data_IF_122418023452
#
_entry.id   IF_122418023452
#
_cell.length_a   1.000
_cell.length_b   1.000
_cell.length_c   1.000
_cell.angle_alpha   90.00
_cell.angle_beta   90.00
_cell.angle_gamma   90.00
#
_symmetry.space_group_name_H-M   'P 1'
#
loop_
_entity.id
_entity.type
_entity.pdbx_description
1 polymer ?
#
# COMPACT_ATOMS: atom_id res chain seq x y z
N UNK A 1 -1.16 -9.29 -9.21
CA UNK A 1 -2.13 -8.32 -9.77
C UNK A 1 -0.77 -7.32 -9.82
N UNK A 2 -0.47 -6.42 -10.91
CA UNK A 2 0.53 -5.39 -11.01
C UNK A 2 -0.26 -4.05 -10.20
N UNK A 3 0.91 -3.68 -9.48
CA UNK A 3 0.75 -2.00 -8.72
C UNK A 3 0.14 -1.14 -9.55
N UNK A 4 -0.80 -0.27 -9.90
CA UNK A 4 -0.84 0.67 -10.63
C UNK A 4 -0.11 2.18 -10.00
N UNK A 5 0.24 2.81 -10.84
CA UNK A 5 0.72 4.52 -10.69
C UNK A 5 -0.15 5.42 -11.33
N UNK A 6 -0.69 6.50 -10.79
CA UNK A 6 -1.05 7.42 -11.37
C UNK A 6 -1.06 8.27 -12.44
N UNK A 7 -0.97 8.55 -13.56
CA UNK A 7 -0.75 8.98 -14.71
C UNK A 7 -0.92 10.44 -14.56
N UNK A 8 0.24 11.60 -14.41
CA UNK A 8 0.50 12.90 -13.79
C UNK A 8 0.82 13.45 -15.11
N UNK A 9 0.59 14.58 -15.63
CA UNK A 9 1.09 15.29 -16.70
C UNK A 9 1.99 16.52 -16.49
N UNK A 10 2.79 16.38 -16.72
CA UNK A 10 3.76 17.52 -16.22
C UNK A 10 3.70 18.55 -16.08
N UNK A 11 3.58 19.54 -14.89
CA UNK A 11 3.14 20.57 -14.51
C UNK A 11 3.53 21.98 -14.71
N UNK A 12 3.87 22.81 -15.48
CA UNK A 12 4.51 24.15 -15.60
C UNK A 12 3.95 25.07 -14.74
N UNK A 13 3.23 25.48 -14.00
CA UNK A 13 3.02 25.99 -12.63
C UNK A 13 3.80 26.01 -11.82
N UNK A 14 4.35 26.62 -10.95
CA UNK A 14 5.12 26.84 -9.38
C UNK A 14 4.30 25.80 -8.65
N UNK A 15 4.61 25.00 -8.27
CA UNK A 15 3.96 24.40 -7.35
C UNK A 15 3.32 24.71 -6.27
N UNK A 16 4.03 25.87 -5.23
CA UNK A 16 3.57 26.60 -4.55
C UNK A 16 2.24 27.77 -4.66
N UNK A 17 2.04 28.22 -5.87
CA UNK A 17 0.66 28.60 -6.28
C UNK A 17 -0.22 27.41 -6.82
N UNK A 18 -0.45 26.25 -6.53
CA UNK A 18 -1.46 25.72 -6.73
C UNK A 18 -2.47 25.49 -5.65
N UNK A 19 -3.49 25.98 -5.43
CA UNK A 19 -4.32 25.65 -4.12
C UNK A 19 -4.73 24.43 -3.92
N UNK A 20 -4.96 24.45 -2.46
CA UNK A 20 -4.88 23.47 -1.25
C UNK A 20 -6.32 22.41 -2.12
N UNK A 21 -7.25 23.14 -2.96
CA UNK A 21 -8.70 22.28 -3.52
C UNK A 21 -7.90 21.45 -4.46
N UNK A 22 -6.86 22.20 -5.70
CA UNK A 22 -6.28 21.60 -6.68
C UNK A 22 -5.24 20.58 -6.47
N UNK A 23 -4.70 20.75 -5.80
CA UNK A 23 -3.64 19.95 -5.16
C UNK A 23 -4.34 18.92 -4.13
N UNK A 24 -5.59 19.05 -3.51
CA UNK A 24 -6.37 17.33 -3.31
C UNK A 24 -6.94 16.76 -4.25
N UNK A 25 -7.07 17.62 -5.62
CA UNK A 25 -7.56 16.41 -6.80
C UNK A 25 -6.66 15.72 -7.22
N UNK A 26 -5.44 16.31 -7.40
CA UNK A 26 -4.36 15.28 -7.34
C UNK A 26 -4.02 14.13 -6.41
N UNK A 27 -3.95 14.86 -5.42
CA UNK A 27 -4.15 13.76 -4.06
C UNK A 27 -5.04 12.35 -4.56
N UNK A 28 -6.17 12.96 -4.93
CA UNK A 28 -7.48 11.88 -4.66
C UNK A 28 -7.39 11.57 -6.05
N UNK A 29 -6.59 11.89 -7.32
CA UNK A 29 -6.09 10.42 -8.45
C UNK A 29 -5.33 9.46 -8.13
N UNK A 30 -4.00 10.44 -7.54
CA UNK A 30 -3.02 9.42 -7.19
C UNK A 30 -3.57 8.21 -6.48
N UNK A 31 -4.40 8.57 -5.25
CA UNK A 31 -4.67 7.22 -4.39
C UNK A 31 -5.83 6.62 -4.60
N UNK A 32 -6.84 7.29 -5.92
CA UNK A 32 -7.58 5.89 -6.69
C UNK A 32 -7.33 5.58 -7.25
N UNK A 33 -5.90 5.74 -8.33
CA UNK A 33 -5.29 4.87 -9.13
C UNK A 33 -4.28 3.52 -8.06
N UNK A 34 -3.53 3.96 -6.98
CA UNK A 34 -2.11 3.46 -6.82
C UNK A 34 -2.85 3.27 -5.01
N UNK A 35 -4.06 3.51 -4.10
CA UNK A 35 -4.64 3.71 -2.84
C UNK A 35 -4.55 1.85 -2.84
N UNK A 36 -4.50 1.72 -1.58
CA UNK A 36 -3.68 2.13 -0.53
C UNK A 36 -2.55 3.16 -0.84
N UNK A 37 -1.84 3.93 -0.22
CA UNK A 37 -0.82 4.86 -0.80
C UNK A 37 -0.03 5.54 0.47
N UNK A 38 1.16 5.08 0.59
CA UNK A 38 2.22 5.52 1.71
C UNK A 38 2.77 6.99 1.48
N UNK A 39 2.28 7.89 1.92
CA UNK A 39 2.32 8.91 2.58
C UNK A 39 3.44 9.76 1.55
N UNK A 40 4.53 9.18 2.03
CA UNK A 40 6.19 9.74 1.29
C UNK A 40 6.41 9.62 -0.13
N UNK A 41 5.46 8.09 -0.70
CA UNK A 41 4.88 7.85 -2.01
C UNK A 41 4.71 8.41 -2.66
N UNK A 42 3.35 8.85 -2.35
CA UNK A 42 2.49 10.02 -2.93
C UNK A 42 2.95 10.99 -2.83
N UNK A 43 3.97 11.89 -1.78
CA UNK A 43 4.46 12.92 -1.89
C UNK A 43 5.67 13.30 -3.26
N UNK A 44 6.30 11.79 -3.52
CA UNK A 44 6.98 11.09 -4.34
C UNK A 44 6.82 11.72 -5.96
N UNK A 45 5.54 10.58 -6.00
CA UNK A 45 4.72 10.51 -7.15
C UNK A 45 4.30 12.44 -7.93
N UNK A 46 3.38 13.38 -6.59
CA UNK A 46 3.23 14.34 -6.88
C UNK A 46 4.17 15.43 -7.37
N UNK A 47 5.29 14.79 -7.24
CA UNK A 47 6.83 15.99 -6.97
C UNK A 47 7.09 15.49 -8.55
N UNK A 48 7.13 13.99 -8.82
CA UNK A 48 7.51 14.10 -10.28
C UNK A 48 6.78 14.23 -11.12
N UNK A 49 5.74 14.83 -11.26
CA UNK A 49 4.87 15.55 -11.95
C UNK A 49 5.43 17.06 -12.16
N UNK A 50 6.01 17.62 -11.15
CA UNK A 50 6.66 18.82 -11.37
C UNK A 50 8.61 18.83 -11.47
N UNK A 51 9.21 18.10 -11.91
CA UNK A 51 10.68 17.13 -12.23
C UNK A 51 11.14 17.89 -10.28
N UNK A 52 10.58 17.61 -9.33
CA UNK A 52 11.74 18.16 -8.53
C UNK A 52 12.15 16.30 -8.07
N UNK A 53 13.42 16.70 -7.94
CA UNK A 53 14.21 15.00 -7.74
C UNK A 53 14.07 14.85 -5.83
N UNK A 54 14.02 16.01 -5.12
CA UNK A 54 14.03 16.07 -3.65
C UNK A 54 12.91 16.82 -3.26
N UNK A 55 12.47 16.11 -1.77
CA UNK A 55 11.13 16.90 -1.07
C UNK A 55 11.89 17.66 0.04
N UNK A 56 11.96 19.20 0.08
CA UNK A 56 12.26 20.21 1.05
C UNK A 56 11.01 20.26 2.29
N UNK A 57 11.04 20.23 2.73
CA UNK A 57 10.30 20.80 3.79
C UNK A 57 8.60 21.88 3.77
N UNK A 58 9.16 22.78 2.75
CA UNK A 58 8.18 23.74 2.12
C UNK A 58 7.37 22.69 1.39
N UNK A 59 8.03 22.12 0.38
CA UNK A 59 7.22 20.87 -0.55
C UNK A 59 6.30 19.96 -0.03
N UNK A 60 6.63 19.28 1.21
CA UNK A 60 6.26 18.51 2.27
C UNK A 60 4.52 19.27 2.69
N UNK A 61 5.02 20.41 3.55
CA UNK A 61 4.09 21.32 3.97
C UNK A 61 3.10 21.68 2.92
N UNK A 62 3.06 21.89 1.74
CA UNK A 62 2.12 22.44 0.52
C UNK A 62 1.79 21.16 -0.27
N UNK A 63 2.27 20.17 -0.31
CA UNK A 63 1.14 18.79 -0.57
C UNK A 63 0.51 18.02 0.62
N UNK A 64 0.92 18.27 1.69
CA UNK A 64 0.38 18.32 3.35
C UNK A 64 -1.05 18.39 3.63
N UNK A 65 -1.06 20.20 3.15
CA UNK A 65 -2.45 20.86 2.44
C UNK A 65 -3.09 20.40 1.79
N UNK A 66 -2.73 19.83 0.76
CA UNK A 66 -3.39 19.25 0.03
C UNK A 66 -4.49 18.04 0.20
N UNK A 67 -3.29 16.91 0.77
CA UNK A 67 -3.93 15.62 1.19
C UNK A 67 -5.28 15.70 2.93
N UNK A 68 -4.53 16.88 3.36
CA UNK A 68 -5.86 17.05 4.73
C UNK A 68 -6.87 17.89 3.58
N UNK A 69 -6.97 18.42 2.97
CA UNK A 69 -7.82 19.35 2.19
C UNK A 69 -8.83 18.05 1.80
N UNK A 70 -8.19 16.74 0.87
CA UNK A 70 -8.97 15.86 0.36
C UNK A 70 -9.01 15.05 1.20
N UNK A 71 -8.63 14.79 2.50
CA UNK A 71 -9.57 14.46 3.59
C UNK A 71 -11.01 14.83 4.30
N UNK A 72 -10.62 16.15 4.56
CA UNK A 72 -11.92 17.24 4.48
C UNK A 72 -13.04 16.79 3.85
N UNK A 73 -12.71 16.66 2.69
CA UNK A 73 -13.85 16.93 1.64
C UNK A 73 -14.03 14.99 1.50
N UNK A 74 -13.41 14.24 2.45
CA UNK A 74 -13.99 12.79 2.35
C UNK A 74 -14.18 11.87 0.93
N UNK A 75 -12.54 12.73 0.43
CA UNK A 75 -12.23 11.60 -1.18
C UNK A 75 -11.36 10.95 -0.69
N UNK A 76 -10.44 11.22 0.58
CA UNK A 76 -9.54 9.44 1.37
C UNK A 76 -9.68 10.02 2.64
N UNK A 77 -9.11 8.60 3.09
CA UNK A 77 -8.92 8.04 4.33
C UNK A 77 -7.63 8.35 5.03
N UNK A 78 -7.38 8.54 6.17
CA UNK A 78 -5.80 7.66 6.77
C UNK A 78 -6.01 6.34 7.72
N UNK A 79 -5.25 5.85 7.52
CA UNK A 79 -4.73 4.91 8.32
C UNK A 79 -3.01 4.73 8.56
N UNK A 80 -2.76 5.08 9.45
CA UNK A 80 -1.68 5.03 10.02
C UNK A 80 -0.80 6.03 8.99
N UNK A 81 -0.01 6.22 8.40
CA UNK A 81 1.11 6.64 7.31
C UNK A 81 0.33 6.19 6.06
N UNK A 82 -0.70 5.83 5.63
CA UNK A 82 -1.31 5.26 3.95
C UNK A 82 -2.51 6.55 4.33
N UNK A 83 -2.45 6.40 2.73
CA UNK A 83 -4.24 7.14 2.15
C UNK A 83 -4.58 6.46 1.75
N UNK A 84 -5.80 6.14 1.98
CA UNK A 84 -7.07 4.83 1.64
C UNK A 84 -7.98 5.71 0.42
N UNK A 85 -8.35 5.36 -0.82
CA UNK A 85 -9.61 5.85 -1.32
C UNK A 85 -11.04 5.82 0.00
N UNK A 86 -11.68 6.84 -0.22
CA UNK A 86 -12.76 6.41 0.33
C UNK A 86 -14.21 7.26 -0.74
N UNK A 87 -15.12 6.03 -0.81
CA UNK A 87 -14.92 4.91 0.18
C UNK A 87 -13.90 3.81 -0.19
N UNK A 88 -13.58 2.91 0.68
CA UNK A 88 -12.80 1.80 0.78
C UNK A 88 -12.71 0.91 -0.33
N UNK A 89 -12.53 0.52 -1.23
CA UNK A 89 -13.07 -0.83 -1.38
C UNK A 89 -11.93 -2.04 -1.28
N UNK A 90 -12.26 -3.15 -1.68
CA UNK A 90 -11.59 -4.68 -1.56
C UNK A 90 -9.81 -4.65 -1.38
N UNK A 91 -9.22 -4.39 -1.08
CA UNK A 91 -7.58 -4.84 -0.47
C UNK A 91 -7.72 -6.12 -1.33
N UNK A 92 -6.05 -5.46 -2.13
CA UNK A 92 -5.90 -6.52 -3.30
C UNK A 92 -3.97 -6.61 -2.98
N UNK A 93 -3.28 -7.93 -2.76
CA UNK A 93 -2.40 -7.93 -3.16
C UNK A 93 -1.44 -7.55 -4.13
N UNK A 94 -0.78 -6.52 -4.50
CA UNK A 94 0.01 -5.93 -5.58
C UNK A 94 1.17 -6.13 -5.22
N UNK A 95 2.17 -6.53 -7.06
CA UNK A 95 3.24 -6.89 -6.86
C UNK A 95 3.92 -5.78 -7.67
N UNK A 96 4.87 -5.82 -8.47
CA UNK A 96 5.77 -4.89 -9.03
C UNK A 96 4.41 -4.66 -10.10
N UNK A 97 4.51 -3.12 -10.37
CA UNK A 97 4.24 -2.49 -11.68
C UNK A 97 4.09 -3.25 -12.95
N UNK A 98 3.31 -2.74 -14.30
CA UNK A 98 3.39 -3.33 -15.65
C UNK A 98 4.79 -3.16 -15.70
N UNK A 99 5.83 -2.13 -15.68
CA UNK A 99 7.20 -1.47 -15.68
C UNK A 99 8.09 -2.32 -14.91
N UNK A 100 7.68 -2.97 -14.14
CA UNK A 100 8.76 -3.80 -13.33
C UNK A 100 9.06 -2.60 -11.73
N UNK A 101 8.65 -1.46 -11.85
CA UNK A 101 8.72 -0.50 -10.75
C UNK A 101 7.87 -1.34 -9.25
N UNK A 102 9.07 -1.37 -8.29
CA UNK A 102 8.68 -2.25 -7.10
C UNK A 102 8.22 -1.42 -5.90
N UNK A 103 6.92 -1.15 -5.18
CA UNK A 103 7.11 -0.38 -3.30
C UNK A 103 8.58 -1.53 -2.81
N UNK A 104 9.03 -0.09 -2.35
CA UNK A 104 9.50 -0.81 -0.73
C UNK A 104 8.27 -1.48 0.38
N UNK A 105 8.84 -2.71 0.69
CA UNK A 105 7.94 -2.98 1.83
C UNK A 105 6.99 -2.46 2.57
N UNK A 106 7.80 -1.34 3.15
CA UNK A 106 7.29 -0.14 4.05
C UNK A 106 6.54 0.92 3.53
N UNK A 107 6.53 0.74 2.10
CA UNK A 107 5.37 1.43 1.83
C UNK A 107 4.04 0.42 1.07
N UNK A 108 3.83 -0.62 1.34
CA UNK A 108 2.85 -1.76 1.20
C UNK A 108 1.98 -1.87 2.81
N UNK A 109 0.50 -1.85 2.90
CA UNK A 109 0.19 -1.26 3.96
C UNK A 109 0.15 -2.63 4.62
N UNK A 110 -0.01 -3.11 6.06
CA UNK A 110 -0.42 -4.74 6.47
C UNK A 110 -1.30 -5.11 6.30
N UNK A 111 -2.41 -4.49 5.66
CA UNK A 111 -3.89 -5.00 5.72
C UNK A 111 -3.70 -5.81 3.75
N UNK A 112 -2.59 -4.64 2.84
CA UNK A 112 -2.27 -5.67 1.54
C UNK A 112 -1.40 -6.83 1.70
N UNK A 113 -0.55 -6.82 2.87
CA UNK A 113 0.06 -8.09 2.90
C UNK A 113 -0.83 -9.39 3.36
N UNK A 114 -1.34 -9.30 4.15
CA UNK A 114 -2.23 -10.21 4.93
C UNK A 114 -2.98 -10.36 3.80
N UNK A 115 -3.72 -9.64 3.05
CA UNK A 115 -4.35 -10.22 1.47
C UNK A 115 -3.58 -10.99 0.81
N UNK A 116 -2.01 -10.52 0.55
CA UNK A 116 -1.20 -11.60 0.12
C UNK A 116 -1.20 -12.98 0.43
N UNK A 117 -1.41 -12.92 2.01
CA UNK A 117 -1.09 -14.41 2.93
C UNK A 117 -2.22 -15.30 2.79
N UNK A 118 -3.16 -14.46 2.53
CA UNK A 118 -4.51 -14.84 2.71
C UNK A 118 -4.57 -15.92 1.28
N UNK A 119 -4.38 -15.13 0.21
CA UNK A 119 -4.59 -15.28 -1.18
C UNK A 119 -3.27 -16.75 -1.27
N UNK A 120 -2.06 -17.13 -0.67
CA UNK A 120 -1.59 -18.06 -0.74
C UNK A 120 -2.15 -19.12 0.11
N UNK A 121 -2.49 -19.03 1.37
CA UNK A 121 -2.99 -19.77 1.89
C UNK A 121 -4.49 -20.78 1.09
N UNK A 122 -5.36 -19.91 0.09
CA UNK A 122 -6.38 -19.99 -0.12
C UNK A 122 -6.28 -21.40 -1.41
N UNK A 123 -4.69 -21.23 -1.74
CA UNK A 123 -4.27 -22.09 -2.63
C UNK A 123 -3.46 -23.43 -2.40
N UNK A 124 -2.42 -22.92 -1.09
CA UNK A 124 -2.08 -24.07 -0.41
C UNK A 124 -2.42 -24.93 0.56
N UNK A 125 -3.62 -24.31 1.47
CA UNK A 125 -4.01 -24.64 2.53
C UNK A 125 -3.36 -24.80 3.69
N UNK A 126 -2.49 -25.00 3.79
CA UNK A 126 -1.82 -24.57 5.03
C UNK A 126 -0.05 -24.76 4.00
N UNK A 127 0.68 -23.87 5.59
CA UNK A 127 2.16 -23.35 5.21
C UNK A 127 3.02 -23.70 6.84
N UNK A 128 4.30 -23.99 6.60
CA UNK A 128 5.23 -23.02 7.83
C UNK A 128 5.84 -22.38 7.74
N UNK A 129 5.65 -21.38 8.84
CA UNK A 129 5.88 -19.68 8.88
C UNK A 129 6.97 -19.05 7.91
N UNK A 130 8.06 -19.92 7.76
CA UNK A 130 9.01 -19.79 7.11
C UNK A 130 8.90 -19.87 4.94
N UNK A 131 8.07 -20.73 4.73
CA UNK A 131 7.26 -20.96 3.51
C UNK A 131 6.22 -19.90 3.27
N UNK A 132 5.43 -19.69 4.32
CA UNK A 132 4.62 -18.00 4.10
C UNK A 132 5.61 -17.13 3.99
N UNK A 133 6.62 -16.71 4.77
CA UNK A 133 7.15 -15.68 4.86
C UNK A 133 7.89 -15.38 2.83
N UNK A 134 8.51 -16.95 2.82
CA UNK A 134 9.13 -17.05 1.41
C UNK A 134 7.66 -16.32 0.19
N UNK A 135 7.25 -17.27 0.39
CA UNK A 135 6.14 -17.31 -0.92
C UNK A 135 5.53 -15.60 -0.84
N UNK A 136 5.26 -15.38 0.19
CA UNK A 136 4.54 -13.82 0.03
C UNK A 136 5.65 -13.08 -0.08
N UNK A 137 6.86 -13.10 0.36
CA UNK A 137 8.39 -12.20 -0.30
C UNK A 137 7.80 -12.54 -1.54
N UNK A 138 8.09 -13.14 -2.25
CA UNK A 138 7.89 -13.13 -3.80
C UNK A 138 6.17 -12.90 -5.10
N UNK A 139 5.40 -13.21 -4.31
CA UNK A 139 4.13 -12.76 -4.27
C UNK A 139 4.07 -11.29 -4.54
N UNK A 140 4.88 -10.13 -3.94
CA UNK A 140 4.79 -8.81 -3.98
C UNK A 140 6.21 -8.50 -4.52
N UNK A 141 6.92 -9.53 -5.50
CA UNK A 141 7.73 -9.36 -6.27
C UNK A 141 9.39 -9.21 -5.91
N UNK A 142 9.43 -9.63 -4.72
CA UNK A 142 10.92 -8.97 -3.98
C UNK A 142 11.54 -10.22 -4.23
N UNK A 143 13.02 -10.48 -4.62
CA UNK A 143 13.66 -11.38 -5.07
C UNK A 143 14.45 -11.66 -3.80
N UNK A 144 14.40 -10.88 -2.28
CA UNK A 144 15.39 -11.59 -1.44
C UNK A 144 14.31 -10.99 -0.55
N UNK A 145 14.34 -12.00 1.15
CA UNK A 145 13.79 -11.99 2.25
C UNK A 145 14.78 -10.79 3.39
N UNK A 146 14.67 -9.96 3.02
CA UNK A 146 16.07 -8.69 3.72
C UNK A 146 15.44 -8.60 4.93
N UNK A 147 15.55 -8.22 5.93
CA UNK A 147 15.87 -8.09 7.23
C UNK A 147 14.28 -7.19 7.59
N UNK A 148 14.14 -6.05 6.71
CA UNK A 148 13.16 -4.77 6.69
C UNK A 148 11.66 -6.13 6.14
N UNK A 149 12.00 -7.06 5.27
CA UNK A 149 10.64 -7.92 4.90
C UNK A 149 10.48 -8.99 5.65
N UNK A 150 11.52 -9.15 6.52
CA UNK A 150 11.40 -10.58 7.35
C UNK A 150 10.50 -10.14 8.27
N UNK A 151 10.68 -8.72 9.20
CA UNK A 151 9.90 -7.91 9.70
C UNK A 151 8.38 -7.44 9.92
N UNK A 152 8.26 -7.11 8.75
CA UNK A 152 7.24 -7.03 7.90
C UNK A 152 5.87 -7.81 7.91
N UNK A 153 6.52 -8.99 7.40
CA UNK A 153 5.85 -9.77 6.54
C UNK A 153 5.34 -10.65 8.27
N UNK A 154 6.54 -11.02 9.16
CA UNK A 154 6.44 -11.69 10.75
C UNK A 154 5.07 -10.95 11.05
N UNK A 155 5.59 -9.63 11.07
CA UNK A 155 4.29 -8.46 12.15
C UNK A 155 2.66 -9.11 11.09
N UNK A 156 2.84 -8.97 9.76
CA UNK A 156 1.46 -8.88 9.33
C UNK A 156 0.78 -10.77 9.66
N UNK A 157 1.99 -11.55 9.80
CA UNK A 157 1.71 -13.12 10.00
C UNK A 157 0.59 -13.09 11.37
N UNK A 158 1.61 -12.44 12.46
CA UNK A 158 1.34 -12.34 13.87
C UNK A 158 -0.14 -11.49 13.83
N UNK A 159 -0.47 -10.27 13.60
CA UNK A 159 -1.45 -9.53 13.00
C UNK A 159 -2.77 -10.46 12.87
N UNK A 160 -2.52 -11.28 11.92
CA UNK A 160 -3.67 -12.05 11.18
C UNK A 160 -4.10 -13.14 11.86
N UNK A 161 -2.83 -13.78 13.07
CA UNK A 161 -3.44 -14.55 14.06
C UNK A 161 -4.48 -14.32 14.99
N UNK A 162 -4.01 -13.12 15.10
CA UNK A 162 -4.93 -11.78 15.82
C UNK A 162 -6.26 -11.00 15.46
N UNK A 163 -6.03 -11.29 14.32
CA UNK A 163 -7.41 -11.11 13.60
C UNK A 163 -8.38 -12.48 13.09
N UNK A 164 -8.16 -13.41 13.98
CA UNK A 164 -8.66 -14.68 13.65
C UNK A 164 -8.66 -15.22 12.13
N UNK A 165 -7.61 -14.45 10.95
CA UNK A 165 -7.67 -14.69 9.84
C UNK A 165 -7.04 -16.31 10.04
N UNK A 166 -5.62 -16.46 10.52
CA UNK A 166 -5.34 -17.73 10.03
C UNK A 166 -4.96 -18.03 12.05
N UNK A 167 -4.91 -19.49 11.19
CA UNK A 167 -4.70 -20.52 12.86
C UNK A 167 -3.39 -21.04 12.45
N UNK A 168 -3.09 -21.67 13.84
CA UNK A 168 -2.11 -22.58 13.73
C UNK A 168 -2.17 -23.59 14.41
N UNK A 169 -1.63 -24.65 13.27
CA UNK A 169 -1.62 -26.45 14.07
C UNK A 169 -0.66 -26.99 13.81
N UNK A 170 -0.25 -27.10 14.46
CA UNK A 170 1.31 -27.78 15.06
C UNK A 170 2.79 -27.21 14.60
N UNK A 171 2.72 -25.79 13.85
CA UNK A 171 3.52 -25.32 13.13
C UNK A 171 3.08 -25.21 11.80
N UNK A 172 1.98 -25.56 11.03
CA UNK A 172 1.39 -25.19 10.31
C UNK A 172 0.27 -23.92 10.22
N UNK A 173 0.60 -23.35 9.58
CA UNK A 173 -0.49 -21.79 9.50
C UNK A 173 -1.42 -22.21 8.39
N UNK A 174 -2.65 -21.91 8.51
CA UNK A 174 -3.60 -22.25 7.40
C UNK A 174 -4.56 -21.46 7.71
N UNK A 175 -5.80 -20.77 6.61
CA UNK A 175 -6.70 -20.14 7.43
C UNK A 175 -8.13 -20.29 8.19
N UNK A 176 -7.98 -19.70 9.30
CA UNK A 176 -9.50 -20.02 10.03
C UNK A 176 -10.66 -20.60 9.77
N UNK A 177 -11.55 -21.48 10.03
CA UNK A 177 -12.32 -22.05 9.83
C UNK A 177 -13.53 -20.74 10.09
N UNK A 178 -14.00 -19.78 8.99
CA UNK A 178 -15.52 -18.88 9.74
C UNK A 178 -15.71 -17.83 9.12
N UNK A 179 -14.53 -17.24 8.09
CA UNK A 179 -14.39 -16.11 7.22
C UNK A 179 -14.04 -16.25 6.09
N UNK A 180 -15.04 -17.31 4.95
CA UNK A 180 -14.68 -16.94 3.71
C UNK A 180 -16.19 -15.57 3.81
N UNK A 181 -15.16 -14.08 3.39
CA UNK A 181 -16.30 -13.43 3.16
C UNK A 181 -17.03 -13.86 1.75
N UNK A 182 -17.83 -13.78 1.59
CA UNK A 182 -18.81 -13.79 0.39
C UNK A 182 -18.43 -12.89 -0.65
N UNK A 183 -17.87 -13.43 -1.62
CA UNK A 183 -17.66 -12.98 -2.92
C UNK A 183 -18.89 -11.75 -2.96
#
# INVERSE_FOLDING_TARGET
MPYRIAALPKQEANIFEVSSTDMATIVVRCVDVGGPIHRDLLTRRILDSWGYRRSGVKLNAHISLGIAKAAELRRISFRGEFCWPSPAGTVIPRGASSEGWLREIGQIPEEEIIEGIVTILERAYSLTEDELLIHTTRLFGFQRTGSDIVRRVTAAIRLAKVQERLQDRNGWLQLSEGKRLSK
#
